data_IF_844924648868
#
_entry.id   IF_844924648868
#
_cell.length_a   1.000
_cell.length_b   1.000
_cell.length_c   1.000
_cell.angle_alpha   90.00
_cell.angle_beta   90.00
_cell.angle_gamma   90.00
#
_symmetry.space_group_name_H-M   'P 1'
#
loop_
_entity.id
_entity.type
_entity.pdbx_description
1 polymer ?
#
# COMPACT_ATOMS: atom_id res chain seq x y z
N UNK A 1 -28.67 -51.23 4.01
CA UNK A 1 -28.31 -49.64 3.28
C UNK A 1 -27.32 -48.84 4.05
N UNK A 2 -25.95 -48.67 4.08
CA UNK A 2 -25.04 -48.55 4.36
C UNK A 2 -25.10 -46.58 4.11
N UNK A 3 -25.44 -45.65 5.17
CA UNK A 3 -25.59 -44.51 4.76
C UNK A 3 -24.38 -43.84 4.58
N UNK A 4 -23.89 -43.72 3.16
CA UNK A 4 -22.76 -42.73 2.49
C UNK A 4 -22.41 -41.82 4.11
N UNK A 5 -20.98 -41.77 4.71
CA UNK A 5 -20.45 -40.97 4.88
C UNK A 5 -20.22 -39.62 3.90
N UNK A 6 -21.16 -38.96 4.29
CA UNK A 6 -20.34 -37.62 3.51
C UNK A 6 -18.60 -37.10 3.99
N UNK A 7 -18.45 -37.17 3.11
CA UNK A 7 -16.53 -37.05 3.17
C UNK A 7 -17.27 -35.60 3.33
N UNK A 8 -15.92 -35.11 4.35
CA UNK A 8 -15.78 -33.88 4.80
C UNK A 8 -15.62 -33.16 3.37
N UNK A 9 -16.49 -32.04 3.24
CA UNK A 9 -16.19 -31.27 1.84
C UNK A 9 -14.75 -30.44 2.02
N UNK A 10 -13.89 -30.29 1.13
CA UNK A 10 -12.80 -30.45 0.59
C UNK A 10 -12.91 -28.67 0.63
N UNK A 11 -11.61 -28.40 1.14
CA UNK A 11 -11.46 -27.06 1.27
C UNK A 11 -10.92 -26.12 0.28
N UNK A 12 -11.39 -24.58 0.13
CA UNK A 12 -10.74 -23.74 -1.05
C UNK A 12 -9.16 -23.23 -0.50
N UNK A 13 -8.32 -23.86 -0.69
CA UNK A 13 -6.68 -23.28 -0.75
C UNK A 13 -6.62 -22.12 -1.15
N UNK A 14 -6.16 -21.00 -0.19
CA UNK A 14 -5.80 -19.64 -0.38
C UNK A 14 -4.17 -19.45 -0.58
N UNK A 15 -3.38 -19.13 -1.71
CA UNK A 15 -2.20 -19.55 -1.50
C UNK A 15 -1.73 -18.18 -0.83
N UNK A 16 -1.33 -17.52 0.43
CA UNK A 16 -0.66 -16.14 0.46
C UNK A 16 -1.38 -15.73 1.57
N UNK A 17 -1.27 -14.88 3.07
CA UNK A 17 -1.98 -14.01 3.70
C UNK A 17 -1.79 -12.77 3.83
N UNK A 18 -1.27 -12.23 2.26
CA UNK A 18 -1.05 -10.90 2.71
C UNK A 18 -3.07 -10.17 2.51
N UNK A 19 -3.34 -9.15 2.17
CA UNK A 19 -4.16 -8.22 2.75
C UNK A 19 -5.55 -9.17 1.72
N UNK A 20 -5.52 -9.23 0.39
CA UNK A 20 -5.89 -9.98 -0.39
C UNK A 20 -6.34 -11.37 -0.17
N UNK A 21 -5.28 -12.45 0.32
CA UNK A 21 -5.85 -13.61 0.54
C UNK A 21 -6.77 -13.53 2.10
N UNK A 22 -6.45 -12.55 3.14
CA UNK A 22 -6.82 -12.82 4.14
C UNK A 22 -8.43 -11.49 4.11
N UNK A 23 -8.73 -10.72 3.02
CA UNK A 23 -10.07 -10.98 2.50
C UNK A 23 -11.44 -11.85 2.19
N UNK A 24 -9.62 -12.60 1.11
CA UNK A 24 -11.19 -13.30 0.59
C UNK A 24 -11.07 -14.72 1.47
N UNK A 25 -10.50 -15.11 2.55
CA UNK A 25 -10.66 -15.57 4.23
C UNK A 25 -12.37 -15.43 4.23
N UNK A 26 -11.99 -14.29 4.89
CA UNK A 26 -13.12 -13.42 5.80
C UNK A 26 -14.52 -13.80 4.83
N UNK A 27 -14.66 -13.26 3.20
CA UNK A 27 -15.74 -13.53 2.66
C UNK A 27 -16.37 -15.07 2.54
N UNK A 28 -15.51 -15.60 2.07
CA UNK A 28 -15.62 -17.57 2.34
C UNK A 28 -15.93 -17.67 3.59
N UNK A 29 -15.57 -17.24 4.67
CA UNK A 29 -15.91 -17.58 5.99
C UNK A 29 -17.47 -17.20 6.60
N UNK A 30 -18.00 -15.79 6.01
CA UNK A 30 -18.46 -15.37 5.86
C UNK A 30 -19.97 -15.93 5.38
N UNK A 31 -19.96 -17.04 3.94
CA UNK A 31 -19.99 -17.76 3.21
C UNK A 31 -20.64 -19.23 3.61
N UNK A 32 -19.78 -19.55 4.85
CA UNK A 32 -19.89 -20.95 5.47
C UNK A 32 -18.93 -21.60 4.44
N UNK A 33 -18.03 -21.58 3.61
CA UNK A 33 -17.24 -22.25 2.50
C UNK A 33 -15.55 -22.60 3.36
N UNK A 34 -15.80 -23.75 3.81
CA UNK A 34 -14.61 -24.31 4.22
C UNK A 34 -13.17 -23.79 3.15
N UNK A 35 -12.29 -23.18 4.03
CA UNK A 35 -11.22 -23.02 3.83
C UNK A 35 -9.60 -23.14 4.39
N UNK A 36 -8.23 -23.05 3.50
CA UNK A 36 -7.83 -22.58 3.61
C UNK A 36 -6.93 -22.15 3.93
N UNK A 37 -5.45 -21.54 4.02
CA UNK A 37 -4.54 -20.25 4.22
C UNK A 37 -3.60 -20.41 4.18
N UNK A 38 -2.44 -20.77 3.04
CA UNK A 38 -1.42 -21.16 3.22
C UNK A 38 -0.13 -20.25 2.85
N UNK A 39 0.60 -19.96 3.99
CA UNK A 39 1.54 -18.70 3.89
C UNK A 39 3.06 -18.82 3.90
N UNK A 40 3.50 -18.70 2.72
CA UNK A 40 5.33 -18.81 2.74
C UNK A 40 5.84 -18.43 4.28
N UNK A 41 5.92 -16.93 4.60
CA UNK A 41 6.48 -16.42 5.57
C UNK A 41 6.12 -16.88 7.28
N UNK A 42 7.10 -16.19 7.93
CA UNK A 42 7.17 -16.67 9.44
C UNK A 42 5.52 -15.70 10.06
N UNK A 43 4.84 -15.06 9.12
CA UNK A 43 3.55 -14.01 9.87
C UNK A 43 2.72 -13.70 8.53
N UNK A 44 1.81 -13.71 9.04
CA UNK A 44 0.49 -12.82 7.66
C UNK A 44 1.12 -11.04 7.45
N UNK A 45 0.20 -11.11 6.57
CA UNK A 45 0.32 -9.37 5.93
C UNK A 45 1.00 -9.16 4.63
N UNK A 46 2.12 -9.96 4.36
CA UNK A 46 2.55 -9.79 2.60
C UNK A 46 3.61 -8.68 2.95
N UNK A 47 3.47 -7.72 2.42
CA UNK A 47 4.13 -6.62 2.47
C UNK A 47 3.76 -5.11 3.41
N UNK A 48 2.25 -5.79 4.04
CA UNK A 48 2.13 -4.60 5.52
C UNK A 48 1.80 -5.38 6.56
N UNK A 49 3.46 -5.99 7.12
CA UNK A 49 3.98 -5.78 7.90
C UNK A 49 4.80 -4.81 9.10
N UNK A 50 4.62 -5.08 10.42
CA UNK A 50 5.61 -4.13 10.85
C UNK A 50 6.74 -4.86 11.92
N UNK A 51 7.78 -4.78 11.72
CA UNK A 51 8.88 -5.57 12.77
C UNK A 51 9.08 -4.79 14.31
N UNK A 52 9.31 -5.15 15.46
CA UNK A 52 10.10 -4.66 16.64
C UNK A 52 11.76 -5.12 16.73
N UNK A 53 11.92 -3.74 17.11
CA UNK A 53 13.67 -3.93 16.64
C UNK A 53 13.65 -2.23 17.92
N UNK A 54 14.32 -2.88 18.84
CA UNK A 54 14.95 -2.41 20.17
C UNK A 54 13.83 -0.70 20.94
N UNK A 55 12.40 -1.95 20.47
CA UNK A 55 11.35 -0.95 21.11
C UNK A 55 10.98 0.14 19.99
N UNK A 56 11.54 0.02 19.05
CA UNK A 56 11.02 0.76 17.91
C UNK A 56 10.10 -0.20 16.76
N UNK A 57 8.92 0.63 16.49
CA UNK A 57 8.28 -0.41 15.40
C UNK A 57 8.24 0.51 13.98
N UNK A 58 8.98 -1.13 13.04
CA UNK A 58 9.60 0.03 11.97
C UNK A 58 8.06 -1.02 11.11
N UNK A 59 7.89 -0.26 9.80
CA UNK A 59 6.54 -0.83 9.27
C UNK A 59 7.61 -1.27 8.10
N UNK A 60 7.53 -2.27 6.94
CA UNK A 60 8.31 -2.79 5.97
C UNK A 60 7.83 -2.13 4.93
N UNK A 61 8.57 -0.43 4.69
CA UNK A 61 8.63 0.40 3.85
C UNK A 61 7.27 1.81 4.83
N UNK A 62 7.62 2.53 4.53
CA UNK A 62 6.85 4.00 5.17
C UNK A 62 5.39 3.93 4.33
N UNK A 63 3.96 3.61 4.81
CA UNK A 63 2.68 3.11 4.30
C UNK A 63 1.65 4.11 4.77
N UNK A 64 0.67 4.44 4.48
CA UNK A 64 -0.42 4.89 5.35
C UNK A 64 -1.93 3.76 4.96
N UNK A 65 -2.82 4.01 5.85
CA UNK A 65 -3.87 3.59 5.54
C UNK A 65 -4.74 4.78 5.29
N UNK A 66 -5.47 4.82 4.06
CA UNK A 66 -6.74 6.06 3.52
C UNK A 66 -8.20 5.52 4.19
N UNK A 67 -8.37 6.10 5.10
CA UNK A 67 -9.74 5.45 5.70
C UNK A 67 -11.26 5.77 4.81
N UNK A 68 -10.93 6.37 3.38
CA UNK A 68 -11.85 6.95 2.65
C UNK A 68 -11.56 5.49 1.77
N UNK A 69 -10.86 4.41 2.06
CA UNK A 69 -11.02 3.32 1.27
C UNK A 69 -12.36 2.32 1.72
N UNK A 70 -13.01 2.48 0.86
CA UNK A 70 -14.53 1.49 0.85
C UNK A 70 -14.16 0.00 1.60
N UNK A 71 -13.25 -1.05 0.67
CA UNK A 71 -13.14 -2.53 1.10
C UNK A 71 -12.68 -2.26 2.29
N UNK A 72 -12.03 -0.96 2.78
CA UNK A 72 -10.89 -1.20 4.15
C UNK A 72 -12.05 -0.79 5.71
N UNK A 73 -13.17 -0.07 5.11
CA UNK A 73 -13.98 0.34 5.52
C UNK A 73 -15.18 -0.97 6.25
N UNK A 74 -15.52 -2.00 5.24
CA UNK A 74 -15.78 -2.48 5.06
C UNK A 74 -15.47 -3.97 6.10
N UNK A 75 -13.89 -3.88 6.11
CA UNK A 75 -13.13 -5.18 6.07
C UNK A 75 -12.81 -4.89 7.37
N UNK A 76 -12.18 -4.41 7.71
CA UNK A 76 -11.66 -3.39 9.27
C UNK A 76 -12.59 -2.94 10.40
N UNK A 77 -12.22 -3.10 11.69
CA UNK A 77 -12.42 -2.16 12.60
C UNK A 77 -11.58 -1.01 12.63
N UNK A 78 -11.92 0.14 12.29
CA UNK A 78 -10.72 1.61 12.38
C UNK A 78 -10.43 1.59 14.00
N UNK A 79 -11.82 1.67 15.12
CA UNK A 79 -11.76 2.19 16.50
C UNK A 79 -10.55 0.78 17.41
N UNK A 80 -10.87 -0.44 16.53
CA UNK A 80 -9.92 -1.86 17.42
C UNK A 80 -8.68 -1.55 16.87
N UNK A 81 -8.13 -0.72 15.70
CA UNK A 81 -7.27 -0.11 15.38
C UNK A 81 -5.98 0.65 15.92
N UNK A 82 -7.25 1.96 16.93
CA UNK A 82 -6.69 3.10 17.34
C UNK A 82 -5.85 3.93 16.15
N UNK A 83 -6.51 3.95 15.01
CA UNK A 83 -5.59 4.90 14.28
C UNK A 83 -5.32 6.29 14.61
N UNK A 84 -4.67 6.56 14.10
CA UNK A 84 -3.68 8.17 14.34
C UNK A 84 -3.39 8.68 12.97
N UNK A 85 -3.83 9.73 12.85
CA UNK A 85 -4.27 10.82 11.88
C UNK A 85 -2.88 11.55 11.48
N UNK A 86 -2.45 11.77 10.28
CA UNK A 86 -1.83 12.84 10.04
C UNK A 86 -2.57 14.23 9.58
N UNK A 87 -2.24 15.26 9.90
CA UNK A 87 -2.61 16.63 9.79
C UNK A 87 -2.94 16.76 8.11
N UNK A 88 -3.81 16.98 7.71
CA UNK A 88 -4.46 17.43 6.17
C UNK A 88 -3.52 18.28 5.74
N UNK A 89 -2.01 18.01 5.04
CA UNK A 89 -0.91 19.08 4.24
C UNK A 89 0.22 18.09 4.73
N UNK A 90 1.37 19.01 4.56
CA UNK A 90 2.73 18.58 3.92
C UNK A 90 3.91 19.93 4.11
N UNK A 91 4.67 19.44 4.71
CA UNK A 91 5.93 20.32 4.80
C UNK A 91 6.86 19.91 3.47
N UNK A 92 6.94 21.02 3.09
CA UNK A 92 7.82 21.03 1.17
C UNK A 92 9.27 21.86 1.62
N UNK A 93 10.13 20.86 1.36
CA UNK A 93 11.55 21.40 0.93
C UNK A 93 11.76 22.11 0.26
N UNK A 94 12.29 23.42 -0.22
CA UNK A 94 12.30 24.37 -1.49
C UNK A 94 13.71 24.09 -1.96
N UNK A 95 14.58 23.50 -1.14
CA UNK A 95 16.22 23.90 -1.67
C UNK A 95 16.65 24.85 -0.14
N UNK A 96 15.35 25.40 0.22
CA UNK A 96 16.59 26.97 0.96
C UNK A 96 15.85 26.92 2.61
N UNK A 97 13.96 26.69 2.25
CA UNK A 97 13.10 26.60 3.46
C UNK A 97 12.21 25.41 3.35
N UNK A 98 11.76 25.12 4.50
CA UNK A 98 10.18 24.78 4.86
C UNK A 98 8.52 25.81 4.23
N UNK A 99 7.96 24.95 3.47
CA UNK A 99 7.24 26.18 2.88
C UNK A 99 5.73 24.86 3.21
N UNK A 100 4.99 25.29 3.96
CA UNK A 100 3.62 24.69 4.11
C UNK A 100 2.48 24.26 3.17
N UNK A 101 1.78 23.70 3.32
CA UNK A 101 0.86 23.18 2.46
C UNK A 101 -0.26 22.53 3.24
N UNK A 102 -1.36 23.28 3.55
CA UNK A 102 -2.63 22.63 4.09
C UNK A 102 -3.60 22.83 2.96
N UNK A 103 -4.32 21.38 3.82
CA UNK A 103 -5.98 21.36 2.64
C UNK A 103 -6.75 22.20 3.71
N UNK A 104 -7.05 23.69 2.64
CA UNK A 104 -8.32 24.69 3.67
C UNK A 104 -9.65 24.14 3.56
N UNK A 105 -9.98 23.24 2.99
CA UNK A 105 -11.22 22.85 3.40
C UNK A 105 -11.58 22.20 4.42
N UNK A 106 -10.69 21.01 5.35
CA UNK A 106 -10.56 20.33 6.05
C UNK A 106 -9.91 21.37 7.35
N UNK A 107 -8.75 22.38 7.06
CA UNK A 107 -8.78 23.22 7.98
C UNK A 107 -8.69 24.53 7.46
N UNK A 108 -9.54 25.18 7.92
CA UNK A 108 -10.25 26.59 7.34
C UNK A 108 -9.29 27.99 8.36
N UNK A 109 -9.26 27.18 9.35
CA UNK A 109 -7.96 28.27 10.34
C UNK A 109 -6.66 28.30 9.48
N UNK A 110 -6.10 27.72 8.27
CA UNK A 110 -4.86 27.13 7.39
C UNK A 110 -5.00 28.35 6.04
N UNK A 111 -5.74 28.45 5.82
CA UNK A 111 -5.92 29.07 4.56
C UNK A 111 -4.98 30.58 4.29
N UNK A 112 -4.83 31.41 5.43
CA UNK A 112 -4.32 32.73 5.11
C UNK A 112 -2.50 31.47 4.89
N UNK A 113 -2.04 30.73 5.26
CA UNK A 113 -1.28 29.75 5.70
C UNK A 113 -0.76 29.46 4.12
N UNK A 114 -1.61 29.08 4.12
CA UNK A 114 -1.24 27.86 2.31
C UNK A 114 -1.40 29.27 1.09
N UNK A 115 -1.98 29.95 1.75
CA UNK A 115 -2.33 31.48 0.60
C UNK A 115 -0.91 32.01 0.54
N UNK A 116 -0.24 32.02 1.68
CA UNK A 116 1.18 32.75 1.60
C UNK A 116 2.16 31.90 1.17
N UNK A 117 2.09 30.35 1.54
CA UNK A 117 3.10 29.63 0.73
C UNK A 117 3.58 30.11 -0.69
N UNK A 118 5.11 30.03 -0.64
CA UNK A 118 5.62 30.35 -1.78
C UNK A 118 6.14 29.01 -3.22
N UNK A 119 4.57 28.21 -3.12
CA UNK A 119 4.75 27.14 -3.48
C UNK A 119 3.52 27.09 -4.36
N UNK A 120 3.72 27.35 -6.00
CA UNK A 120 2.80 27.55 -6.64
C UNK A 120 2.10 28.94 -6.60
N UNK A 121 1.32 29.43 -7.95
CA UNK A 121 0.72 30.38 -8.58
C UNK A 121 -0.84 30.29 -7.33
N UNK A 122 -1.24 31.79 -7.60
CA UNK A 122 -2.97 31.47 -6.52
C UNK A 122 -4.01 31.06 -7.57
N UNK A 123 -3.63 30.95 -8.91
CA UNK A 123 -4.15 29.60 -9.88
C UNK A 123 -4.30 28.69 -9.51
N UNK A 124 -3.36 28.08 -9.79
CA UNK A 124 -2.88 26.70 -8.71
C UNK A 124 -3.76 26.64 -7.65
N UNK A 125 -3.70 26.90 -6.69
CA UNK A 125 -4.09 26.87 -5.52
C UNK A 125 -5.96 26.83 -5.86
N UNK A 126 -6.26 27.34 -6.98
CA UNK A 126 -8.03 27.53 -7.13
C UNK A 126 -7.64 26.11 -7.93
N UNK A 127 -7.03 25.98 -8.94
CA UNK A 127 -6.78 24.47 -9.50
C UNK A 127 -7.14 22.94 -8.73
N UNK A 128 -6.65 23.29 -7.47
CA UNK A 128 -6.92 22.04 -6.43
C UNK A 128 -7.85 22.26 -6.22
N UNK A 129 -8.94 23.15 -5.90
CA UNK A 129 -10.39 23.12 -5.64
C UNK A 129 -10.91 22.70 -6.59
N UNK A 130 -10.42 23.03 -8.15
CA UNK A 130 -11.29 22.82 -9.02
C UNK A 130 -10.98 21.15 -9.24
N UNK A 131 -9.91 20.44 -9.03
CA UNK A 131 -9.61 19.09 -9.33
C UNK A 131 -10.30 18.18 -8.05
N UNK A 132 -10.52 18.95 -6.45
CA UNK A 132 -11.15 18.37 -5.62
C UNK A 132 -12.73 18.06 -5.91
N UNK A 133 -13.16 19.50 -6.55
CA UNK A 133 -14.51 18.85 -6.97
C UNK A 133 -14.92 18.20 -7.73
N UNK A 134 -14.13 18.05 -8.74
CA UNK A 134 -13.86 17.11 -9.96
C UNK A 134 -13.99 16.02 -9.79
N UNK A 135 -13.00 15.58 -8.43
CA UNK A 135 -13.22 13.80 -8.37
C UNK A 135 -14.15 13.55 -7.51
N UNK A 136 -14.45 14.54 -6.40
CA UNK A 136 -15.39 14.33 -5.51
C UNK A 136 -16.90 14.19 -5.85
N UNK A 137 -17.47 14.60 -6.72
CA UNK A 137 -18.84 14.38 -7.52
C UNK A 137 -18.92 13.34 -8.53
N UNK A 138 -17.86 12.43 -8.36
CA UNK A 138 -17.72 11.16 -9.50
C UNK A 138 -17.80 10.12 -8.35
N UNK A 139 -18.22 9.07 -8.96
CA UNK A 139 -18.32 7.55 -8.47
C UNK A 139 -16.93 7.07 -8.73
N UNK A 140 -16.38 6.28 -7.65
CA UNK A 140 -14.80 5.25 -7.84
C UNK A 140 -15.42 4.76 -9.11
N UNK A 141 -15.90 4.21 -9.56
CA UNK A 141 -15.91 3.60 -10.69
C UNK A 141 -15.80 4.15 -11.98
N UNK A 142 -16.70 5.53 -12.07
CA UNK A 142 -16.79 6.16 -12.93
C UNK A 142 -15.09 7.09 -13.17
N UNK A 143 -14.42 6.86 -11.92
CA UNK A 143 -12.96 7.63 -12.74
C UNK A 143 -12.07 6.33 -12.91
N UNK A 144 -12.42 5.70 -12.60
CA UNK A 144 -11.61 4.17 -13.65
C UNK A 144 -12.05 4.17 -15.43
N UNK A 145 -13.08 4.71 -15.26
CA UNK A 145 -13.73 4.57 -16.82
C UNK A 145 -13.64 5.89 -17.70
N UNK A 146 -12.79 6.56 -17.04
CA UNK A 146 -12.21 7.95 -17.79
C UNK A 146 -10.93 7.43 -18.88
N UNK A 147 -11.19 8.75 -19.35
CA UNK A 147 -9.83 8.73 -20.68
C UNK A 147 -8.79 8.76 -20.00
N UNK A 148 -7.55 7.61 -20.20
CA UNK A 148 -6.76 7.77 -19.33
C UNK A 148 -5.07 8.27 -19.79
N UNK A 149 -4.99 8.50 -19.05
CA UNK A 149 -2.87 9.30 -19.71
C UNK A 149 -2.31 9.21 -18.46
N UNK A 150 -1.11 9.74 -18.69
CA UNK A 150 -0.62 9.62 -17.43
C UNK A 150 -0.27 10.90 -16.23
N UNK A 151 -0.19 10.56 -14.99
CA UNK A 151 -0.56 11.76 -14.15
C UNK A 151 0.00 13.32 -14.36
N UNK A 152 1.37 13.09 -14.80
CA UNK A 152 1.69 14.23 -15.47
C UNK A 152 1.00 15.53 -16.69
N UNK A 153 0.58 14.28 -17.38
CA UNK A 153 -0.46 14.64 -18.11
C UNK A 153 -1.65 15.57 -17.76
N UNK A 154 -2.14 14.44 -16.95
CA UNK A 154 -3.83 14.87 -16.44
C UNK A 154 -3.31 16.34 -15.65
N UNK A 155 -2.39 16.40 -14.63
CA UNK A 155 -1.82 17.30 -13.84
C UNK A 155 -1.87 18.96 -14.81
N UNK A 156 -0.98 18.70 -16.22
CA UNK A 156 -0.66 19.77 -16.92
C UNK A 156 -2.40 20.18 -17.51
N UNK A 157 -3.13 18.92 -18.46
CA UNK A 157 -4.64 19.33 -18.41
C UNK A 157 -5.53 19.78 -17.51
N UNK A 158 -4.80 19.89 -15.97
CA UNK A 158 -5.98 20.85 -15.17
C UNK A 158 -5.06 22.45 -15.04
N UNK A 159 -4.40 22.24 -15.84
CA UNK A 159 -3.67 23.63 -15.80
C UNK A 159 -2.39 24.06 -14.89
N UNK A 160 -2.25 22.77 -14.27
CA UNK A 160 -1.18 23.45 -13.02
C UNK A 160 -0.15 23.87 -13.66
N UNK A 161 0.28 24.50 -13.03
CA UNK A 161 2.23 25.27 -13.26
C UNK A 161 3.14 24.00 -12.99
N UNK A 162 4.19 23.72 -13.94
CA UNK A 162 5.30 22.89 -13.66
C UNK A 162 5.89 22.99 -12.63
N UNK A 163 6.07 24.11 -11.86
CA UNK A 163 6.56 24.77 -10.65
C UNK A 163 5.59 23.65 -9.54
N UNK A 164 4.38 23.72 -9.48
CA UNK A 164 3.79 23.70 -8.55
C UNK A 164 3.46 21.47 -8.44
N UNK A 165 3.67 21.30 -9.80
CA UNK A 165 3.89 19.76 -10.58
C UNK A 165 5.05 19.56 -9.81
N UNK A 166 6.65 19.97 -9.84
CA UNK A 166 7.38 19.44 -9.64
C UNK A 166 8.05 19.69 -8.01
N UNK A 167 7.36 20.78 -7.47
CA UNK A 167 7.48 20.91 -5.50
C UNK A 167 6.65 20.29 -4.90
N UNK A 168 5.53 19.82 -5.43
CA UNK A 168 4.55 19.38 -4.84
C UNK A 168 3.64 18.00 -5.25
N UNK A 169 3.37 18.08 -6.61
CA UNK A 169 2.60 16.89 -6.86
C UNK A 169 3.83 15.51 -7.03
N UNK A 170 4.83 15.50 -8.07
CA UNK A 170 6.25 14.99 -7.99
C UNK A 170 6.02 14.35 -6.98
N UNK A 171 7.27 14.90 -5.89
CA UNK A 171 7.30 14.03 -4.43
C UNK A 171 6.09 13.44 -3.81
N UNK A 172 5.06 13.82 -3.93
CA UNK A 172 3.69 13.56 -3.27
C UNK A 172 3.13 12.58 -3.74
N UNK A 173 2.87 12.14 -5.25
CA UNK A 173 2.12 11.24 -5.78
C UNK A 173 3.77 10.34 -6.00
N UNK A 174 4.79 10.72 -6.36
CA UNK A 174 5.91 10.04 -6.66
C UNK A 174 6.18 9.21 -4.79
N UNK A 175 6.11 9.64 -3.89
CA UNK A 175 6.31 8.99 -3.17
C UNK A 175 4.98 7.73 -2.73
N UNK A 176 3.63 7.80 -3.25
CA UNK A 176 2.56 6.98 -3.47
C UNK A 176 2.79 6.03 -4.58
N UNK A 177 3.58 6.46 -5.48
CA UNK A 177 3.53 5.34 -6.62
C UNK A 177 4.57 5.01 -6.74
N UNK A 178 5.80 5.14 -6.00
CA UNK A 178 7.37 4.95 -5.80
C UNK A 178 7.65 5.12 -7.36
N UNK A 179 7.79 6.24 -7.92
CA UNK A 179 8.49 6.61 -8.91
C UNK A 179 8.44 8.34 -9.51
N UNK A 180 9.60 8.83 -9.98
CA UNK A 180 9.77 10.11 -10.23
C UNK A 180 9.04 11.02 -11.22
N UNK A 181 8.73 10.38 -12.05
CA UNK A 181 8.23 10.96 -13.41
C UNK A 181 6.60 10.92 -13.42
N UNK A 182 5.59 10.68 -13.12
CA UNK A 182 4.33 10.60 -12.43
C UNK A 182 3.86 10.17 -14.14
N UNK A 183 4.48 8.86 -14.31
CA UNK A 183 3.86 7.93 -15.40
C UNK A 183 2.53 7.20 -15.34
N UNK A 184 2.56 6.81 -14.10
CA UNK A 184 1.34 6.21 -13.84
C UNK A 184 0.28 6.70 -14.02
N UNK A 185 -0.95 5.68 -14.14
CA UNK A 185 -2.78 6.03 -14.96
C UNK A 185 -2.99 7.76 -14.02
N UNK A 186 -3.23 8.10 -14.81
CA UNK A 186 -4.31 9.47 -14.48
C UNK A 186 -5.49 9.29 -13.58
N UNK A 187 -5.87 7.87 -14.00
CA UNK A 187 -7.09 7.54 -12.88
C UNK A 187 -7.13 6.95 -11.69
N UNK A 188 -5.80 6.25 -11.74
CA UNK A 188 -5.06 5.82 -9.97
C UNK A 188 -4.97 7.57 -9.16
N UNK A 189 -4.01 8.67 -9.90
CA UNK A 189 -3.91 9.80 -9.36
C UNK A 189 -5.23 10.32 -8.90
N UNK A 190 -6.18 10.66 -9.84
CA UNK A 190 -7.67 10.79 -9.72
C UNK A 190 -8.69 10.22 -8.31
N UNK A 191 -8.44 8.46 -8.14
CA UNK A 191 -8.42 8.20 -7.31
C UNK A 191 -8.06 8.64 -5.93
N UNK A 192 -6.86 8.60 -5.43
CA UNK A 192 -6.03 8.52 -4.51
C UNK A 192 -6.00 9.77 -4.39
N UNK A 193 -6.64 10.89 -4.95
CA UNK A 193 -6.99 12.38 -4.90
C UNK A 193 -7.84 12.15 -3.68
N UNK A 194 -8.87 11.51 -4.59
CA UNK A 194 -10.37 11.58 -4.12
C UNK A 194 -10.37 10.89 -2.32
N UNK A 195 -9.79 9.46 -2.30
CA UNK A 195 -9.45 9.21 -1.17
C UNK A 195 -8.92 9.86 -0.32
N UNK A 196 -7.73 10.66 -0.65
CA UNK A 196 -7.45 11.83 0.25
C UNK A 196 -8.50 13.17 0.74
N UNK A 197 -8.97 13.06 -0.34
CA UNK A 197 -10.14 14.03 0.02
C UNK A 197 -10.95 13.85 0.75
N UNK A 198 -11.72 12.41 0.62
CA UNK A 198 -12.65 12.04 1.60
C UNK A 198 -12.49 11.59 2.72
N UNK A 199 -11.51 11.11 3.12
CA UNK A 199 -10.57 10.42 4.34
C UNK A 199 -9.44 10.93 5.03
N UNK A 200 -8.97 10.46 5.60
CA UNK A 200 -7.85 10.72 6.25
C UNK A 200 -6.80 9.83 6.20
N UNK A 201 -5.32 9.98 6.06
CA UNK A 201 -4.10 9.22 5.86
C UNK A 201 -3.46 8.89 7.44
N UNK A 202 -3.66 7.72 8.06
CA UNK A 202 -3.54 6.74 9.19
C UNK A 202 -2.70 6.05 9.49
N UNK A 203 -1.90 5.80 10.38
CA UNK A 203 -1.28 4.57 10.99
C UNK A 203 -1.72 4.05 12.16
N UNK A 204 -2.07 2.84 12.33
CA UNK A 204 -2.83 2.25 13.29
C UNK A 204 -1.43 2.48 14.02
N UNK A 205 -2.02 2.62 15.96
CA UNK A 205 -0.68 3.09 16.90
C UNK A 205 0.38 1.76 16.96
N UNK A 206 -0.07 0.56 16.78
CA UNK A 206 0.66 -0.56 16.94
C UNK A 206 1.36 -1.31 15.39
N UNK A 207 1.74 -0.13 14.54
CA UNK A 207 2.27 -0.02 13.25
C UNK A 207 1.24 -0.85 12.24
N UNK A 208 1.61 -0.78 10.89
CA UNK A 208 0.94 -1.02 10.04
C UNK A 208 0.61 -2.40 9.67
N UNK A 209 1.45 -3.09 10.41
CA UNK A 209 0.84 -4.62 10.42
C UNK A 209 -0.44 -5.35 11.66
N UNK A 210 -0.67 -4.28 12.80
CA UNK A 210 -2.19 -4.45 13.56
C UNK A 210 -3.41 -4.76 12.38
N UNK A 211 -3.24 -4.05 10.97
CA UNK A 211 -4.37 -4.30 10.18
C UNK A 211 -4.21 -6.10 9.56
N UNK A 212 -3.72 -6.74 8.90
CA UNK A 212 -3.08 -8.12 8.73
C UNK A 212 -3.84 -9.17 9.90
N UNK A 213 -2.90 -8.62 11.16
CA UNK A 213 -3.62 -9.40 12.87
C UNK A 213 -4.67 -8.99 12.95
N UNK A 214 -5.20 -8.25 12.71
CA UNK A 214 -6.79 -7.50 12.53
C UNK A 214 -7.65 -8.93 12.09
N UNK A 215 -7.22 -8.41 10.33
CA UNK A 215 -8.07 -9.77 9.67
C UNK A 215 -7.43 -10.74 10.27
N UNK A 216 -6.84 -11.49 10.29
CA UNK A 216 -6.35 -13.26 10.81
C UNK A 216 -7.02 -13.18 12.31
N UNK A 217 -7.56 -12.59 13.19
CA UNK A 217 -7.36 -12.78 14.67
C UNK A 217 -9.66 -12.79 14.65
N UNK A 218 -9.71 -12.47 13.29
CA UNK A 218 -11.60 -12.84 12.63
C UNK A 218 -11.45 -14.56 12.47
N UNK A 219 -10.50 -14.62 11.75
CA UNK A 219 -10.98 -16.01 10.96
C UNK A 219 -10.87 -17.66 12.14
N UNK A 220 -11.21 -18.25 11.44
CA UNK A 220 -11.48 -19.59 12.96
C UNK A 220 -9.84 -20.05 12.90
N UNK A 221 -9.73 -20.61 14.12
CA UNK A 221 -8.16 -20.93 14.42
C UNK A 221 -7.95 -22.26 13.61
N UNK A 222 -6.92 -22.28 13.28
CA UNK A 222 -6.32 -23.70 12.26
C UNK A 222 -6.72 -23.07 10.86
N UNK A 223 -7.29 -22.32 10.37
CA UNK A 223 -7.33 -21.87 9.03
C UNK A 223 -6.10 -21.15 8.37
N UNK A 224 -5.42 -20.41 8.78
CA UNK A 224 -4.55 -20.16 8.49
C UNK A 224 -2.63 -21.10 8.69
N UNK A 225 -2.18 -21.60 8.18
CA UNK A 225 -0.98 -22.12 8.28
C UNK A 225 0.43 -21.42 7.74
N UNK A 226 1.12 -21.01 8.72
CA UNK A 226 2.75 -19.96 8.65
C UNK A 226 3.64 -21.24 8.19
N UNK A 227 4.83 -20.56 7.48
CA UNK A 227 5.89 -21.31 7.40
C UNK A 227 5.23 -22.37 6.23
N UNK A 228 4.73 -22.39 5.55
CA UNK A 228 4.08 -23.39 4.54
C UNK A 228 3.81 -23.00 3.02
N UNK A 229 5.12 -23.26 2.56
CA UNK A 229 5.44 -23.19 0.79
C UNK A 229 4.67 -23.75 -0.26
N UNK A 230 3.83 -23.26 -0.85
CA UNK A 230 3.18 -24.11 -1.84
C UNK A 230 4.29 -24.32 -3.11
N UNK A 231 4.52 -25.49 -3.69
CA UNK A 231 5.51 -25.71 -4.61
C UNK A 231 4.83 -25.80 -5.88
N UNK A 232 3.55 -26.87 -6.05
CA UNK A 232 3.01 -26.54 -6.97
C UNK A 232 1.45 -27.00 -7.11
N UNK A 233 0.48 -27.08 -7.99
CA UNK A 233 -0.81 -27.47 -7.96
C UNK A 233 -1.25 -28.19 -9.32
N UNK A 234 -2.21 -28.92 -8.80
CA UNK A 234 -2.92 -29.80 -10.33
C UNK A 234 -4.76 -29.55 -10.06
N UNK A 235 -5.69 -30.12 -10.58
CA UNK A 235 -6.70 -29.66 -10.50
C UNK A 235 -7.56 -30.27 -9.34
N UNK A 236 -6.74 -31.24 -8.76
CA UNK A 236 -7.29 -32.08 -7.03
C UNK A 236 -6.37 -31.77 -6.06
N UNK A 237 -4.97 -31.31 -6.28
CA UNK A 237 -4.46 -30.93 -5.27
C UNK A 237 -3.53 -29.63 -5.59
N UNK A 238 -2.88 -29.38 -4.10
CA UNK A 238 -1.84 -28.85 -4.04
C UNK A 238 -0.57 -29.71 -2.86
N UNK A 239 0.40 -28.93 -4.09
CA UNK A 239 2.10 -29.56 -3.47
C UNK A 239 2.27 -28.97 -2.69
N UNK A 240 3.13 -28.55 -1.25
CA UNK A 240 3.79 -28.15 -0.65
C UNK A 240 5.12 -28.12 -0.28
N UNK A 241 6.02 -27.88 -0.16
CA UNK A 241 7.46 -27.89 -0.22
C UNK A 241 8.07 -28.60 0.76
N UNK A 242 7.37 -29.08 1.33
CA UNK A 242 7.91 -30.74 1.99
C UNK A 242 7.59 -31.75 1.01
N UNK A 243 6.44 -31.98 0.09
CA UNK A 243 6.03 -32.71 -0.25
C UNK A 243 4.58 -33.48 -0.04
N UNK A 244 3.89 -32.58 0.85
CA UNK A 244 2.76 -32.70 1.56
C UNK A 244 2.01 -32.24 0.82
N UNK A 245 0.53 -33.56 0.31
CA UNK A 245 -0.14 -32.84 -0.37
C UNK A 245 -1.75 -32.72 -0.08
N UNK A 246 -2.16 -31.73 -0.38
CA UNK A 246 -3.72 -31.32 0.26
C UNK A 246 -5.10 -31.58 -1.02
N UNK A 247 -5.58 -31.93 -0.91
CA UNK A 247 -7.23 -32.12 -1.32
C UNK A 247 -7.42 -30.98 -1.52
N UNK A 248 -8.66 -30.16 -2.48
CA UNK A 248 -8.87 -29.12 -2.47
C UNK A 248 -10.67 -28.58 -3.64
N UNK A 249 -11.14 -27.95 -3.25
CA UNK A 249 -12.08 -27.86 -4.19
C UNK A 249 -11.78 -26.49 -4.67
N UNK A 250 -10.92 -26.15 -4.56
CA UNK A 250 -10.67 -25.09 -5.34
C UNK A 250 -9.37 -23.64 -5.44
N UNK A 251 -8.84 -23.15 -5.58
CA UNK A 251 -7.37 -22.31 -5.38
C UNK A 251 -7.34 -21.09 -5.88
N UNK A 252 -7.20 -20.25 -4.98
CA UNK A 252 -6.83 -18.80 -5.03
C UNK A 252 -5.88 -18.37 -4.71
N UNK A 253 -4.79 -17.63 -5.86
CA UNK A 253 -3.63 -17.26 -5.74
C UNK A 253 -3.66 -15.91 -5.78
N UNK A 254 -3.34 -15.62 -4.24
CA UNK A 254 -3.35 -14.72 -3.47
C UNK A 254 -1.59 -13.86 -3.27
N UNK A 255 -0.77 -14.40 -4.15
CA UNK A 255 0.64 -14.27 -4.62
C UNK A 255 0.73 -12.97 -5.00
N UNK A 256 2.07 -12.11 -4.70
CA UNK A 256 2.77 -11.42 -5.51
C UNK A 256 2.82 -11.27 -6.61
N UNK A 257 2.14 -10.42 -7.64
CA UNK A 257 2.63 -10.85 -9.03
C UNK A 257 4.02 -11.02 -10.03
N UNK A 258 4.97 -11.00 -8.75
CA UNK A 258 6.02 -11.76 -9.95
C UNK A 258 6.22 -13.23 -8.99
N UNK A 259 5.77 -13.94 -8.29
CA UNK A 259 5.64 -14.71 -7.83
C UNK A 259 4.65 -15.64 -8.77
N UNK A 260 3.44 -15.12 -9.67
CA UNK A 260 2.88 -15.79 -10.17
C UNK A 260 3.34 -16.96 -11.31
N UNK A 261 4.57 -16.01 -11.74
CA UNK A 261 5.33 -16.91 -12.96
C UNK A 261 5.91 -18.41 -12.70
N UNK A 262 6.28 -18.59 -11.24
CA UNK A 262 5.89 -19.94 -10.91
C UNK A 262 5.16 -20.78 -10.73
N UNK A 263 3.76 -20.36 -11.09
CA UNK A 263 2.60 -21.33 -10.87
C UNK A 263 1.78 -21.19 -12.24
N UNK A 264 1.99 -19.91 -13.10
CA UNK A 264 1.42 -19.67 -14.26
C UNK A 264 2.83 -19.06 -15.60
N UNK A 265 3.64 -19.84 -16.16
CA UNK A 265 4.72 -20.10 -16.68
C UNK A 265 4.37 -18.65 -17.51
N UNK A 266 3.31 -18.83 -18.38
CA UNK A 266 3.11 -17.43 -19.76
C UNK A 266 2.32 -16.38 -19.08
N UNK A 267 2.33 -16.20 -17.70
CA UNK A 267 2.44 -14.75 -16.78
C UNK A 267 3.41 -13.74 -17.74
N UNK A 268 2.78 -12.79 -17.78
CA UNK A 268 3.85 -11.98 -19.02
C UNK A 268 4.90 -11.17 -17.77
N UNK A 269 6.22 -10.55 -18.68
CA UNK A 269 7.01 -10.00 -17.72
C UNK A 269 6.47 -8.53 -18.24
N UNK A 270 6.29 -7.70 -17.21
CA UNK A 270 5.93 -6.19 -17.37
C UNK A 270 6.68 -5.42 -17.47
N UNK A 271 8.22 -5.28 -17.27
CA UNK A 271 9.15 -5.06 -17.00
C UNK A 271 9.56 -4.39 -15.34
N UNK A 272 10.23 -3.40 -15.19
CA UNK A 272 10.63 -3.26 -13.94
C UNK A 272 9.54 -2.49 -13.01
N UNK A 273 9.36 -2.79 -11.73
CA UNK A 273 8.47 -2.42 -10.97
C UNK A 273 8.70 -1.52 -10.22
N UNK A 274 7.82 -0.80 -9.95
CA UNK A 274 8.22 0.24 -8.74
C UNK A 274 8.51 -0.27 -7.01
N UNK A 275 9.96 0.25 -6.93
CA UNK A 275 10.67 0.22 -5.53
C UNK A 275 11.02 1.45 -5.01
N UNK A 276 11.15 0.88 -3.65
CA UNK A 276 11.35 1.97 -2.72
C UNK A 276 12.21 1.67 -1.76
N UNK A 277 13.64 1.92 -1.44
CA UNK A 277 14.26 1.93 -0.22
C UNK A 277 13.69 3.03 1.25
N UNK A 278 13.57 2.31 2.85
CA UNK A 278 12.94 3.33 3.46
C UNK A 278 13.82 2.64 4.84
N UNK A 279 14.61 3.59 5.00
CA UNK A 279 15.50 3.63 6.05
C UNK A 279 14.89 4.36 7.62
N UNK A 280 15.22 3.43 8.41
CA UNK A 280 14.53 4.30 9.67
C UNK A 280 15.96 4.93 10.52
N UNK A 281 15.82 6.02 11.18
CA UNK A 281 16.45 6.65 12.16
C UNK A 281 15.70 6.53 13.39
N UNK A 282 16.27 6.36 15.03
CA UNK A 282 16.45 7.15 15.99
C UNK A 282 17.43 8.77 15.96
N UNK A 283 16.47 9.16 16.09
CA UNK A 283 16.68 11.24 17.09
C UNK A 283 16.41 11.30 18.37
N UNK A 284 16.57 11.80 19.06
CA UNK A 284 16.68 12.76 20.19
C UNK A 284 15.76 13.01 20.75
N UNK A 285 15.03 13.78 19.54
CA UNK A 285 13.78 14.79 19.32
C UNK A 285 13.70 14.62 18.14
N UNK A 286 12.16 15.13 17.68
CA UNK A 286 11.58 15.11 16.15
C UNK A 286 12.33 16.34 15.56
N UNK A 287 12.26 16.14 14.28
CA UNK A 287 13.19 17.23 13.38
C UNK A 287 11.66 18.12 12.58
N UNK A 288 10.98 17.36 12.86
CA UNK A 288 9.70 18.10 12.84
C UNK A 288 8.62 18.85 14.03
N UNK A 289 7.82 19.94 13.98
CA UNK A 289 7.07 19.99 15.12
C UNK A 289 5.56 19.29 14.80
N UNK A 290 4.93 19.28 13.35
CA UNK A 290 3.61 19.37 12.83
C UNK A 290 3.58 17.56 12.62
N UNK A 291 2.50 16.75 12.76
CA UNK A 291 2.26 15.52 12.30
C UNK A 291 1.71 15.17 11.10
N UNK A 292 2.93 16.04 9.89
CA UNK A 292 2.42 15.99 8.32
C UNK A 292 3.55 15.50 7.66
N UNK A 293 3.54 15.05 6.74
CA UNK A 293 4.34 14.03 5.47
C UNK A 293 5.67 15.56 4.88
N UNK A 294 6.81 15.30 5.18
CA UNK A 294 7.82 16.33 4.64
C UNK A 294 8.62 15.58 3.34
N UNK A 295 7.98 16.48 2.21
CA UNK A 295 8.66 16.56 0.97
C UNK A 295 9.42 16.86 0.23
N UNK A 296 9.78 16.19 -0.44
CA UNK A 296 11.58 17.07 -1.42
C UNK A 296 10.84 17.76 -2.59
N UNK A 297 10.50 19.07 -2.35
CA UNK A 297 10.23 20.20 -3.12
C UNK A 297 10.93 20.57 -3.99
N UNK A 298 12.79 20.40 -3.39
CA UNK A 298 13.94 20.83 -4.27
C UNK A 298 14.04 20.12 -5.88
N UNK A 299 13.46 18.66 -5.58
CA UNK A 299 13.55 18.13 -6.68
C UNK A 299 14.77 17.74 -6.97
N UNK A 300 15.71 17.88 -6.03
CA UNK A 300 17.47 17.00 -5.81
C UNK A 300 17.34 16.23 -5.39
N UNK A 301 18.65 15.56 -4.99
CA UNK A 301 19.16 14.19 -3.97
C UNK A 301 18.37 13.42 -3.86
N UNK A 302 18.16 12.36 -2.83
CA UNK A 302 18.06 10.86 -2.51
C UNK A 302 16.71 10.94 -1.81
N UNK A 303 16.38 11.90 -0.91
CA UNK A 303 15.39 11.75 -0.32
C UNK A 303 13.91 12.45 -1.29
N UNK A 304 12.88 11.33 -1.22
CA UNK A 304 11.45 11.97 -1.53
C UNK A 304 10.53 12.39 -0.48
N UNK A 305 10.47 11.49 0.89
CA UNK A 305 9.71 12.45 1.95
C UNK A 305 10.35 11.37 2.97
N UNK A 306 10.05 12.12 4.30
CA UNK A 306 9.84 11.91 5.59
C UNK A 306 8.80 11.78 6.33
N UNK A 307 8.52 10.96 7.02
CA UNK A 307 7.76 10.79 8.13
C UNK A 307 8.67 10.58 9.25
N UNK A 308 7.55 10.86 10.67
CA UNK A 308 7.83 10.93 12.02
C UNK A 308 6.84 9.71 12.88
N UNK A 309 6.65 9.02 12.67
CA UNK A 309 5.48 8.01 13.20
C UNK A 309 5.46 8.19 14.83
N UNK A 310 6.51 8.39 15.49
CA UNK A 310 6.64 8.27 16.52
C UNK A 310 6.26 9.58 17.23
N UNK A 311 5.54 10.91 16.52
CA UNK A 311 4.69 11.81 16.53
C UNK A 311 3.04 11.97 16.08
N UNK A 312 2.41 10.20 15.77
CA UNK A 312 1.05 10.36 15.87
C UNK A 312 1.25 9.40 16.79
N UNK A 313 1.87 8.63 17.51
CA UNK A 313 1.60 7.35 18.56
C UNK A 313 3.39 7.27 19.35
N UNK A 314 3.34 7.19 20.36
CA UNK A 314 4.26 6.95 21.71
C UNK A 314 5.07 5.38 21.02
N UNK A 315 3.62 4.37 20.79
CA UNK A 315 4.23 3.33 20.73
C UNK A 315 5.39 3.08 19.45
N UNK A 316 5.29 3.77 18.44
CA UNK A 316 6.63 3.60 17.27
C UNK A 316 7.67 4.14 17.78
N UNK A 317 8.38 4.78 18.83
CA UNK A 317 9.57 4.87 19.46
C UNK A 317 9.89 4.56 21.09
N UNK A 318 10.87 4.24 21.60
CA UNK A 318 10.63 3.97 22.85
C UNK A 318 10.78 5.57 23.95
N UNK A 319 10.62 5.69 24.42
CA UNK A 319 10.52 7.60 25.71
C UNK A 319 11.83 7.59 25.58
N UNK A 320 11.67 9.04 25.22
CA UNK A 320 12.34 9.99 24.72
C UNK A 320 13.66 9.82 23.41
N UNK A 321 12.62 9.25 22.45
CA UNK A 321 13.50 8.83 21.24
C UNK A 321 11.93 9.36 20.00
N UNK A 322 12.88 9.65 18.85
CA UNK A 322 11.94 9.84 17.64
C UNK A 322 12.15 8.75 16.42
N UNK A 323 11.05 8.11 16.14
CA UNK A 323 11.34 7.14 14.89
C UNK A 323 11.30 8.10 13.37
N UNK A 324 12.29 8.44 12.94
CA UNK A 324 12.50 9.27 11.84
C UNK A 324 12.72 8.08 10.33
N UNK A 325 11.19 8.26 9.70
CA UNK A 325 11.36 7.07 8.60
C UNK A 325 11.56 7.87 7.43
N UNK A 326 12.44 7.51 6.22
CA UNK A 326 12.96 8.61 5.59
C UNK A 326 12.75 7.45 4.27
N UNK A 327 12.31 7.88 2.95
CA UNK A 327 11.57 6.88 1.70
C UNK A 327 12.90 7.72 0.62
N UNK A 328 13.51 7.02 -0.31
CA UNK A 328 14.43 7.17 -1.44
C UNK A 328 13.68 5.69 -2.53
N UNK A 329 13.20 7.23 -3.31
CA UNK A 329 12.37 6.38 -4.78
C UNK A 329 13.17 6.08 -5.46
N UNK A 330 13.00 4.67 -6.42
CA UNK A 330 14.10 4.82 -7.25
C UNK A 330 15.74 4.94 -7.22
N UNK A 331 16.49 4.68 -6.23
CA UNK A 331 17.86 4.62 -5.66
C UNK A 331 18.07 3.15 -6.24
N UNK A 332 19.45 3.02 -6.65
CA UNK A 332 20.36 1.75 -7.18
C UNK A 332 20.15 1.11 -5.78
N UNK A 333 20.02 -0.31 -5.98
CA UNK A 333 19.68 -1.36 -5.34
C UNK A 333 20.95 -2.09 -4.57
N UNK A 334 22.20 -1.80 -5.26
CA UNK A 334 23.35 -2.00 -4.95
C UNK A 334 24.72 -1.41 -3.67
N UNK A 335 24.03 -0.22 -3.85
CA UNK A 335 24.41 0.17 -2.31
C UNK A 335 23.74 -0.31 -0.85
N UNK A 336 24.76 -0.62 0.15
CA UNK A 336 24.23 -0.65 1.10
C UNK A 336 23.41 0.16 1.63
N UNK A 337 22.94 -0.68 3.19
CA UNK A 337 21.82 0.12 3.84
C UNK A 337 22.95 1.10 4.60
N UNK A 338 24.22 1.04 5.16
CA UNK A 338 24.51 1.93 5.51
C UNK A 338 25.33 3.22 4.69
N UNK A 339 25.77 2.97 3.51
CA UNK A 339 26.28 4.11 2.88
C UNK A 339 25.10 4.99 1.91
N UNK A 340 23.84 4.08 2.37
CA UNK A 340 22.88 5.05 1.77
C UNK A 340 22.76 5.78 3.22
N UNK A 341 22.57 5.09 4.25
CA UNK A 341 22.28 6.33 5.40
C UNK A 341 23.29 7.16 5.44
N UNK A 342 24.29 7.25 5.46
CA UNK A 342 25.15 8.69 5.15
C UNK A 342 24.77 9.67 4.52
N UNK A 343 24.68 8.94 2.85
CA UNK A 343 24.29 9.95 1.96
C UNK A 343 23.12 10.34 2.43
N UNK A 344 21.85 9.96 2.66
CA UNK A 344 20.81 10.72 3.29
C UNK A 344 20.46 11.51 4.28
N UNK A 345 21.70 11.48 5.18
CA UNK A 345 22.26 12.11 6.89
C UNK A 345 23.20 13.55 6.57
N UNK A 346 23.87 13.41 5.20
CA UNK A 346 24.09 14.26 4.56
C UNK A 346 23.58 15.62 4.02
N UNK A 347 22.25 14.92 3.21
CA UNK A 347 21.28 15.96 2.33
C UNK A 347 20.90 16.36 3.10
N UNK A 348 20.18 15.48 4.48
CA UNK A 348 19.10 15.96 5.08
C UNK A 348 19.84 16.86 6.59
N UNK A 349 20.96 17.32 6.41
CA UNK A 349 21.88 18.01 7.14
C UNK A 349 21.52 19.78 6.96
N UNK A 350 21.24 19.71 4.88
CA UNK A 350 20.82 20.86 4.34
C UNK A 350 19.41 21.44 5.24
N UNK A 351 18.55 20.22 5.25
CA UNK A 351 17.01 20.62 5.71
C UNK A 351 17.10 20.63 7.04
N UNK A 352 17.59 19.89 8.17
CA UNK A 352 17.76 19.97 9.57
C UNK A 352 18.32 20.22 10.37
N UNK A 353 19.78 20.74 10.00
CA UNK A 353 20.82 21.04 10.50
C UNK A 353 21.78 20.40 11.19
N UNK A 354 22.65 20.93 12.24
CA UNK A 354 23.44 19.66 12.32
C UNK A 354 22.97 18.63 13.59
N UNK A 355 22.04 18.56 13.81
CA UNK A 355 21.66 17.60 14.69
C UNK A 355 21.06 15.95 14.06
N UNK A 356 21.02 15.95 12.38
CA UNK A 356 21.18 15.14 11.95
C UNK A 356 22.23 14.09 11.88
N UNK A 357 23.33 14.45 12.22
CA UNK A 357 24.25 13.81 12.12
C UNK A 357 24.53 13.26 13.43
N UNK A 358 23.44 13.48 14.82
CA UNK A 358 23.18 12.39 15.56
C UNK A 358 22.27 11.10 15.94
N UNK A 359 21.45 11.27 14.07
CA UNK A 359 20.79 9.91 14.36
C UNK A 359 21.35 8.82 13.79
N UNK A 360 20.74 7.60 14.42
CA UNK A 360 21.28 6.47 14.33
C UNK A 360 19.88 5.89 13.56
N UNK A 361 21.02 4.89 12.10
CA UNK A 361 20.06 3.94 11.52
C UNK A 361 19.96 2.62 12.41
N UNK A 362 18.60 2.53 12.17
CA UNK A 362 18.20 1.29 13.28
C UNK A 362 17.98 0.22 12.00
N UNK A 363 17.08 1.02 10.87
CA UNK A 363 17.44 -0.47 10.08
C UNK A 363 16.97 0.60 8.52
N UNK A 364 16.89 -0.46 7.30
CA UNK A 364 17.33 -0.03 6.00
C UNK A 364 16.25 -1.46 5.59
N UNK A 365 15.16 -1.00 5.02
CA UNK A 365 14.11 -2.03 3.82
C UNK A 365 14.58 -2.03 2.72
N UNK A 366 14.65 -2.34 1.46
CA UNK A 366 14.95 -2.58 0.46
C UNK A 366 13.87 -3.54 -0.58
N UNK A 367 12.91 -2.75 -1.26
CA UNK A 367 11.56 -3.19 -1.13
C UNK A 367 11.56 -3.14 -3.23
N UNK A 368 12.05 -4.39 -3.51
CA UNK A 368 12.10 -4.33 -5.23
C UNK A 368 10.90 -4.25 -5.98
N UNK A 369 9.99 -4.51 -5.09
CA UNK A 369 8.67 -5.12 -5.94
C UNK A 369 7.27 -4.89 -5.52
N UNK A 370 7.61 -3.55 -4.73
CA UNK A 370 6.67 -2.65 -3.89
C UNK A 370 5.09 -2.49 -4.12
N UNK A 371 5.07 -2.07 -5.53
CA UNK A 371 3.70 -2.22 -6.04
C UNK A 371 3.63 -2.82 -7.50
N UNK A 372 2.07 -3.06 -7.96
CA UNK A 372 2.36 -3.45 -9.54
C UNK A 372 2.39 -1.92 -10.50
N UNK A 373 3.19 -2.22 -11.71
CA UNK A 373 2.86 -1.46 -12.96
C UNK A 373 1.90 -1.02 -12.93
N UNK A 374 1.86 0.39 -12.99
CA UNK A 374 0.61 1.24 -13.37
C UNK A 374 0.39 2.08 -14.18
N UNK A 375 0.69 1.71 -15.62
CA UNK A 375 0.71 2.69 -16.65
C UNK A 375 -0.98 2.61 -17.16
N UNK A 376 -1.66 1.35 -16.73
CA UNK A 376 -2.88 1.61 -17.09
C UNK A 376 -3.71 0.86 -15.80
N UNK A 377 -4.49 1.36 -15.70
CA UNK A 377 -5.96 0.68 -14.90
C UNK A 377 -7.62 0.35 -15.53
N UNK A 378 -8.17 -0.21 -14.85
CA UNK A 378 -7.79 -1.65 -14.25
C UNK A 378 -6.73 -2.14 -14.79
N UNK A 379 -5.74 -2.89 -14.40
CA UNK A 379 -4.97 -3.50 -14.57
C UNK A 379 -5.98 -5.10 -15.70
N UNK A 380 -5.72 -5.24 -16.66
CA UNK A 380 -6.79 -6.26 -18.18
C UNK A 380 -5.38 -7.69 -17.28
N UNK A 381 -6.40 -9.08 -17.19
CA UNK A 381 -5.93 -9.72 -17.31
C UNK A 381 -5.12 -9.77 -18.45
N UNK A 382 -3.96 -10.49 -19.07
CA UNK A 382 -3.43 -10.97 -20.39
C UNK A 382 -4.02 -11.85 -20.77
N UNK A 383 -4.92 -11.54 -22.18
CA UNK A 383 -5.30 -12.53 -23.14
C UNK A 383 -4.46 -13.73 -23.24
N UNK A 384 -2.88 -13.80 -23.26
CA UNK A 384 -2.09 -14.81 -23.15
C UNK A 384 -1.97 -15.79 -21.89
N UNK A 385 -2.51 -16.13 -21.26
CA UNK A 385 -2.85 -16.41 -19.77
C UNK A 385 -4.20 -17.19 -19.80
N UNK A 386 -4.36 -18.73 -20.09
CA UNK A 386 -5.76 -19.53 -19.64
C UNK A 386 -5.23 -19.72 -18.50
N UNK A 387 -6.03 -19.03 -17.71
CA UNK A 387 -6.72 -19.61 -16.12
C UNK A 387 -7.32 -20.48 -16.06
N UNK A 388 -7.11 -21.91 -15.50
CA UNK A 388 -8.15 -23.12 -15.26
C UNK A 388 -9.08 -22.85 -14.23
N UNK A 389 -9.90 -22.92 -14.60
CA UNK A 389 -11.53 -23.15 -14.04
C UNK A 389 -11.64 -23.21 -12.84
N UNK A 390 -10.67 -24.07 -12.01
CA UNK A 390 -9.95 -24.34 -10.57
C UNK A 390 -9.32 -22.91 -9.75
N UNK A 391 -8.96 -22.29 -10.50
CA UNK A 391 -7.91 -21.00 -9.83
C UNK A 391 -9.25 -19.84 -9.99
N UNK A 392 -7.98 -19.27 -9.52
CA UNK A 392 -8.66 -17.85 -9.34
C UNK A 392 -7.61 -16.82 -8.99
N UNK A 393 -7.38 -16.11 -9.32
CA UNK A 393 -6.40 -15.08 -9.06
C UNK A 393 -7.19 -13.56 -8.01
N UNK A 394 -6.02 -13.25 -6.92
CA UNK A 394 -6.19 -12.36 -5.87
C UNK A 394 -4.99 -11.53 -5.72
N UNK A 395 -5.07 -10.10 -5.46
CA UNK A 395 -4.00 -8.97 -5.55
C UNK A 395 -4.11 -7.62 -6.12
N UNK A 396 -3.85 -6.56 -5.23
CA UNK A 396 -3.54 -5.64 -6.10
C UNK A 396 -3.31 -5.08 -7.87
N UNK A 397 -2.88 -6.11 -8.28
CA UNK A 397 -2.02 -6.39 -9.77
C UNK A 397 -3.41 -6.60 -10.26
N UNK A 398 -4.28 -7.45 -9.90
CA UNK A 398 -5.16 -7.53 -10.53
C UNK A 398 -6.95 -6.27 -10.80
N UNK A 399 -6.59 -5.00 -9.74
CA UNK A 399 -7.18 -4.30 -9.89
C UNK A 399 -6.15 -2.44 -9.95
N UNK A 400 -5.78 -2.58 -9.01
CA UNK A 400 -5.00 -1.31 -8.76
C UNK A 400 -3.86 -1.27 -7.32
N UNK A 401 -2.56 -1.37 -7.43
CA UNK A 401 -1.71 -1.26 -6.50
C UNK A 401 -2.21 -0.25 -5.43
N UNK A 402 -3.17 -0.52 -4.37
CA UNK A 402 -2.90 0.11 -3.15
C UNK A 402 -3.60 -1.05 -2.72
N UNK A 403 -3.51 -0.75 -0.67
CA UNK A 403 -4.13 -1.90 0.20
C UNK A 403 -5.82 -2.15 -0.20
N UNK A 404 -6.66 -0.64 -0.72
CA UNK A 404 -7.70 -1.10 -1.63
C UNK A 404 -8.12 -2.04 -2.62
N UNK A 405 -6.98 -1.49 -3.65
CA UNK A 405 -6.66 -2.86 -4.51
C UNK A 405 -6.81 -4.26 -4.56
N UNK A 406 -6.21 -4.51 -3.40
CA UNK A 406 -5.92 -5.75 -2.59
C UNK A 406 -6.99 -6.27 -1.74
N UNK A 407 -7.36 -5.36 -0.99
CA UNK A 407 -8.25 -6.00 -0.39
C UNK A 407 -9.69 -6.00 -0.57
N UNK A 408 -10.05 -5.69 -1.95
CA UNK A 408 -11.30 -5.71 -2.90
C UNK A 408 -11.09 -6.94 -4.09
N UNK A 409 -9.81 -7.04 -4.43
CA UNK A 409 -9.52 -8.15 -5.11
C UNK A 409 -9.80 -9.81 -4.20
N UNK A 410 -9.30 -9.66 -3.25
CA UNK A 410 -9.69 -10.71 -2.35
C UNK A 410 -11.15 -10.92 -2.22
N UNK A 411 -11.61 -9.88 -1.55
CA UNK A 411 -13.25 -10.30 -1.50
C UNK A 411 -14.01 -10.48 -3.02
N UNK A 412 -13.76 -10.03 -4.11
CA UNK A 412 -13.73 -10.40 -5.45
C UNK A 412 -13.77 -11.97 -6.09
N UNK A 413 -12.24 -12.38 -5.51
CA UNK A 413 -12.25 -13.04 -5.77
C UNK A 413 -13.22 -14.49 -4.70
N UNK A 414 -13.29 -14.23 -3.50
CA UNK A 414 -14.53 -15.25 -2.68
C UNK A 414 -15.93 -15.07 -3.39
N UNK A 415 -16.56 -13.45 -4.18
CA UNK A 415 -17.76 -13.84 -4.61
C UNK A 415 -17.60 -14.90 -5.92
N UNK A 416 -16.60 -14.99 -6.71
CA UNK A 416 -16.78 -15.59 -7.59
C UNK A 416 -16.52 -17.33 -6.97
N UNK A 417 -15.82 -17.65 -5.99
CA UNK A 417 -16.22 -19.02 -5.59
C UNK A 417 -17.81 -19.59 -5.26
N UNK A 418 -17.98 -18.40 -4.42
CA UNK A 418 -19.24 -18.77 -4.06
C UNK A 418 -20.44 -18.58 -4.96
N UNK A 419 -19.94 -17.95 -6.11
CA UNK A 419 -21.00 -18.26 -7.12
C UNK A 419 -20.79 -19.37 -7.78
N UNK A 420 -19.77 -19.97 -7.98
CA UNK A 420 -19.26 -21.52 -8.67
C UNK A 420 -19.91 -22.71 -7.18
N UNK A 421 -19.91 -22.29 -6.22
CA UNK A 421 -20.53 -23.61 -5.49
C UNK A 421 -22.43 -23.35 -5.59
N UNK A 422 -22.58 -22.04 -5.38
CA UNK A 422 -24.07 -21.87 -5.16
C UNK A 422 -24.72 -22.95 -6.79
N UNK A 423 -23.81 -22.50 -7.90
CA UNK A 423 -24.63 -22.89 -9.51
C UNK A 423 -24.43 -24.40 -9.10
N UNK A 424 -22.97 -25.06 -8.64
CA UNK A 424 -23.39 -26.63 -8.69
C UNK A 424 -23.46 -26.91 -7.54
N UNK A 425 -24.67 -26.84 -6.67
CA UNK A 425 -25.61 -27.15 -5.54
C UNK A 425 -26.47 -27.13 -6.39
N UNK A 426 -27.28 -26.35 -7.12
CA UNK A 426 -28.52 -26.44 -8.22
C UNK A 426 -28.15 -27.15 -9.33
N UNK A 427 -27.79 -27.97 -9.58
CA UNK A 427 -27.63 -28.60 -10.70
C UNK A 427 -27.72 -30.10 -10.62
#
# INVERSE_FOLDING_TARGET
MLSGEDSPAKPVIIVGAGLAGLACGMKLHEAGIPFRILEASDAVGGRVRTDDKDGFLLDRGFQVLLTAYPAAQELLDFNALDLRTFEPGAEIWTGRSFECISDPFRRPGSIWQTARARVGSVLDKLRIGQLRFDVMRSSVSSLFERDETTSRQALRQYGFSDELIETFFRPFFGGIFLEKDLTTSSRMLQFVYRMFSQGEAALPAGGMGEIPRQMASRLPSGTITLNTAVASFDKNRVTLGDGTTIEHDGIVLAVEEPALRKFLPDWPDRGPRPAVRCLYFSASKSPVKRNVLVLNGAGQGLVNNIAVPSQLSDRYAPAGKSLVSVSVVASDSKQSNSELAEAVQHELKSWFGADVQDWTLIAGYNIPDALPKQLSIPLALPQSVAIPSYLTLAGDYMLHGSQQGALESGSRAAEEIVSRHTVSAAG
#
